data_IF_965146462824
#
_entry.id   IF_965146462824
#
_cell.length_a   1.000
_cell.length_b   1.000
_cell.length_c   1.000
_cell.angle_alpha   90.00
_cell.angle_beta   90.00
_cell.angle_gamma   90.00
#
_symmetry.space_group_name_H-M   'P 1'
#
loop_
_entity.id
_entity.type
_entity.pdbx_description
1 polymer ?
#
# COMPACT_ATOMS: atom_id res chain seq x y z
N UNK A 1 20.86 3.29 8.17
CA UNK A 1 19.61 3.93 8.73
C UNK A 1 18.66 3.05 9.53
N UNK A 2 18.29 2.93 11.02
CA UNK A 2 17.27 2.67 11.87
C UNK A 2 16.66 3.45 12.62
N UNK A 3 16.84 4.76 12.03
CA UNK A 3 16.15 6.10 12.65
C UNK A 3 14.97 6.76 12.17
N UNK A 4 14.71 6.36 10.76
CA UNK A 4 13.49 6.67 10.06
C UNK A 4 12.26 5.89 10.24
N UNK A 5 11.29 6.11 10.20
CA UNK A 5 9.98 5.47 10.33
C UNK A 5 9.95 4.36 9.13
N UNK A 6 9.01 3.19 9.36
CA UNK A 6 8.58 2.53 8.11
C UNK A 6 8.22 3.37 7.06
N UNK A 7 6.94 4.20 7.18
CA UNK A 7 6.91 4.78 6.24
C UNK A 7 7.76 5.86 5.42
N UNK A 8 8.65 6.26 6.04
CA UNK A 8 9.65 6.94 5.30
C UNK A 8 10.98 6.58 4.70
N UNK A 9 11.00 5.40 5.15
CA UNK A 9 11.87 4.02 4.38
C UNK A 9 11.27 3.78 3.43
N UNK A 10 9.77 3.28 2.85
CA UNK A 10 9.35 2.86 2.16
C UNK A 10 9.12 4.08 0.83
N UNK A 11 9.04 5.17 1.33
CA UNK A 11 9.00 6.95 0.54
C UNK A 11 10.41 6.16 -0.57
N UNK A 12 11.26 6.31 0.57
CA UNK A 12 12.72 6.61 0.36
C UNK A 12 12.84 5.42 -0.60
N UNK A 13 12.85 4.07 -0.49
CA UNK A 13 12.73 3.22 -1.45
C UNK A 13 12.03 3.12 -2.52
N UNK A 14 10.77 3.51 -2.72
CA UNK A 14 10.10 3.60 -3.47
C UNK A 14 10.45 4.59 -4.85
N UNK A 15 10.89 5.97 -4.05
CA UNK A 15 11.73 6.56 -5.30
C UNK A 15 12.94 6.67 -5.25
N UNK A 16 14.04 5.64 -4.88
CA UNK A 16 14.79 5.13 -5.45
C UNK A 16 14.61 4.43 -6.85
N UNK A 17 13.27 3.29 -6.61
CA UNK A 17 13.49 2.08 -7.26
C UNK A 17 12.43 3.18 -8.80
N UNK A 18 11.80 4.07 -8.65
CA UNK A 18 11.09 4.57 -9.43
C UNK A 18 12.44 5.75 -10.43
N UNK A 19 13.23 6.22 -9.83
CA UNK A 19 14.78 6.84 -10.22
C UNK A 19 15.27 5.97 -11.18
N UNK A 20 16.07 4.30 -10.27
CA UNK A 20 16.67 3.64 -11.22
C UNK A 20 15.97 3.24 -12.35
N UNK A 21 14.91 3.07 -12.26
CA UNK A 21 13.73 2.46 -13.46
C UNK A 21 13.69 3.54 -14.61
N UNK A 22 13.91 4.72 -14.06
CA UNK A 22 14.15 5.82 -15.44
C UNK A 22 15.65 6.13 -16.08
N UNK A 23 16.64 5.31 -15.75
CA UNK A 23 17.64 5.10 -15.92
C UNK A 23 18.31 3.97 -16.70
N UNK A 24 18.55 4.49 -18.69
CA UNK A 24 18.68 2.93 -19.10
C UNK A 24 20.02 1.95 -18.80
N UNK A 25 19.54 0.51 -18.60
CA UNK A 25 21.18 -0.51 -18.24
C UNK A 25 20.82 -0.09 -16.18
N UNK A 26 19.69 0.26 -15.73
CA UNK A 26 20.09 -0.03 -14.44
C UNK A 26 19.05 -0.85 -13.82
N UNK A 27 18.29 -1.50 -14.48
CA UNK A 27 17.28 -2.81 -14.07
C UNK A 27 17.19 -3.12 -13.09
N UNK A 28 18.91 -3.69 -12.66
CA UNK A 28 19.18 -4.09 -11.75
C UNK A 28 19.00 -3.34 -10.57
N UNK A 29 19.12 -2.36 -10.13
CA UNK A 29 19.31 -1.53 -8.90
C UNK A 29 17.76 -0.64 -8.71
N UNK A 30 16.73 -0.61 -10.23
CA UNK A 30 15.66 -0.73 -9.88
C UNK A 30 14.82 -1.81 -9.04
N UNK A 31 15.15 -3.20 -9.60
CA UNK A 31 14.89 -4.30 -8.55
C UNK A 31 15.12 -4.08 -7.40
N UNK A 32 16.73 -4.01 -7.33
CA UNK A 32 16.77 -3.62 -5.44
C UNK A 32 15.81 -2.19 -4.85
N UNK A 33 15.71 -1.63 -5.50
CA UNK A 33 14.81 -0.42 -4.60
C UNK A 33 13.10 -0.96 -4.42
N UNK A 34 12.85 -1.83 -5.78
CA UNK A 34 10.90 -2.56 -5.44
C UNK A 34 11.58 -3.52 -4.35
N UNK A 35 12.28 -4.12 -4.40
CA UNK A 35 12.08 -5.10 -3.45
C UNK A 35 12.69 -4.71 -2.01
N UNK A 36 13.31 -3.92 -1.91
CA UNK A 36 13.13 -3.23 -0.71
C UNK A 36 11.74 -2.52 -0.08
N UNK A 37 11.36 -1.52 -1.14
CA UNK A 37 10.29 -1.39 -1.09
C UNK A 37 8.79 -2.52 -0.66
N UNK A 38 8.75 -3.34 -0.85
CA UNK A 38 8.21 -4.91 -0.75
C UNK A 38 8.23 -5.20 0.83
N UNK A 39 9.83 -5.20 0.74
CA UNK A 39 9.62 -5.86 1.93
C UNK A 39 9.58 -5.35 3.50
N UNK A 40 8.78 -3.67 3.14
CA UNK A 40 8.36 -3.34 4.08
C UNK A 40 7.14 -3.05 4.23
N UNK A 41 5.99 -3.42 3.14
CA UNK A 41 4.58 -3.80 3.15
C UNK A 41 4.24 -3.94 4.83
N UNK A 42 4.38 -5.34 5.31
CA UNK A 42 4.39 -5.68 6.53
C UNK A 42 4.25 -4.45 7.44
N UNK A 43 5.27 -3.67 7.63
CA UNK A 43 5.40 -3.12 8.93
C UNK A 43 4.17 -1.54 8.54
N UNK A 44 3.74 -1.53 7.33
CA UNK A 44 2.91 -0.11 6.87
C UNK A 44 1.31 -0.81 6.68
N UNK A 45 1.64 -2.26 6.29
CA UNK A 45 0.17 -3.19 7.12
C UNK A 45 -0.25 -3.15 8.72
N UNK A 46 1.23 -2.59 8.99
CA UNK A 46 0.62 -2.89 10.79
C UNK A 46 -0.15 -1.66 11.33
N UNK A 47 -1.55 -2.17 11.90
CA UNK A 47 -2.77 -1.17 12.69
C UNK A 47 -2.48 0.21 13.93
N UNK A 48 -1.30 -0.07 13.94
CA UNK A 48 -0.76 1.43 14.71
C UNK A 48 -0.53 2.83 14.17
N UNK A 49 -0.97 2.63 12.50
CA UNK A 49 -0.48 4.41 12.01
C UNK A 49 -1.63 5.04 12.61
N UNK A 50 -1.77 6.63 12.11
CA UNK A 50 -2.78 7.08 12.11
C UNK A 50 -3.51 6.98 10.71
N UNK A 51 -4.88 6.99 10.88
CA UNK A 51 -5.97 6.21 9.64
C UNK A 51 -5.39 6.72 8.13
N UNK A 52 -5.11 8.13 7.99
CA UNK A 52 -5.42 8.86 7.00
C UNK A 52 -3.54 8.55 6.20
N UNK A 53 -2.57 8.30 7.24
CA UNK A 53 -1.02 7.96 6.63
C UNK A 53 -1.48 6.92 5.89
N UNK A 54 -2.24 5.80 6.42
CA UNK A 54 -2.44 4.26 6.17
C UNK A 54 -2.98 4.31 4.67
N UNK A 55 -4.18 4.94 4.51
CA UNK A 55 -4.58 5.16 3.30
C UNK A 55 -3.92 5.35 2.41
N UNK A 56 -3.60 6.31 1.96
CA UNK A 56 -1.86 7.26 1.36
C UNK A 56 -1.37 5.78 1.21
N UNK A 57 -0.52 5.87 2.28
CA UNK A 57 0.28 4.59 2.08
C UNK A 57 -0.16 3.11 1.40
N UNK A 58 -1.06 2.94 1.51
CA UNK A 58 -1.39 1.25 0.91
C UNK A 58 -2.00 1.89 -0.57
N UNK A 59 -2.45 3.30 -0.94
CA UNK A 59 -2.92 3.65 -2.32
C UNK A 59 -1.56 3.17 -2.81
N UNK A 60 -0.17 3.86 -2.43
CA UNK A 60 1.09 3.84 -3.09
C UNK A 60 1.50 2.69 -3.52
N UNK A 61 0.98 1.28 -2.02
CA UNK A 61 1.37 -0.15 -2.40
C UNK A 61 0.58 -0.35 -3.61
N UNK A 62 -0.22 -0.23 -4.40
CA UNK A 62 -0.90 -0.66 -5.46
C UNK A 62 -0.37 -0.65 -6.03
N UNK A 63 0.18 -2.37 -6.99
CA UNK A 63 0.91 -2.51 -8.39
C UNK A 63 2.47 -2.31 -7.98
N UNK A 64 3.23 -2.23 -6.66
CA UNK A 64 4.37 -2.27 -6.44
C UNK A 64 4.62 -3.66 -6.41
N UNK A 65 4.04 -4.72 -6.04
CA UNK A 65 4.73 -5.65 -6.59
C UNK A 65 4.84 -6.73 -7.81
N UNK A 66 3.73 -5.91 -9.03
CA UNK A 66 3.94 -5.84 -10.01
C UNK A 66 4.99 -5.08 -10.76
N UNK A 67 5.12 -3.34 -10.54
CA UNK A 67 6.28 -3.22 -10.98
C UNK A 67 7.82 -3.79 -10.39
N UNK A 68 7.68 -4.56 -8.71
CA UNK A 68 9.10 -5.28 -8.60
C UNK A 68 9.48 -6.29 -9.30
N UNK A 69 8.41 -7.60 -9.43
CA UNK A 69 8.45 -8.18 -10.60
C UNK A 69 8.53 -8.07 -11.98
N UNK A 70 8.15 -7.07 -12.59
CA UNK A 70 8.36 -6.67 -13.90
C UNK A 70 9.71 -6.33 -13.90
N UNK A 71 10.34 -5.02 -12.88
CA UNK A 71 12.37 -5.20 -13.02
C UNK A 71 12.70 -5.82 -12.64
N UNK A 72 12.78 -6.91 -12.08
CA UNK A 72 12.95 -8.05 -11.81
C UNK A 72 13.54 -9.38 -12.78
N UNK A 73 12.21 -9.12 -13.31
CA UNK A 73 12.39 -10.07 -15.01
C UNK A 73 13.48 -9.32 -15.39
N UNK A 74 13.28 -7.63 -15.88
CA UNK A 74 14.16 -6.94 -16.74
C UNK A 74 15.65 -7.72 -16.68
N UNK A 75 15.82 -7.18 -15.07
CA UNK A 75 17.28 -7.37 -14.58
C UNK A 75 17.38 -8.98 -14.31
N UNK A 76 17.20 -9.84 -15.75
CA UNK A 76 17.35 -11.32 -15.48
C UNK A 76 17.04 -12.52 -14.20
N UNK A 77 15.92 -11.50 -13.13
CA UNK A 77 15.73 -12.44 -12.05
C UNK A 77 14.49 -13.32 -11.86
N UNK A 78 13.98 -14.08 -12.85
CA UNK A 78 12.44 -14.19 -12.55
C UNK A 78 12.71 -15.47 -11.21
N UNK A 79 13.18 -15.52 -10.74
CA UNK A 79 12.84 -16.06 -9.09
C UNK A 79 12.65 -15.43 -8.36
N UNK A 80 13.00 -14.02 -8.45
CA UNK A 80 13.12 -13.70 -7.28
C UNK A 80 11.75 -12.20 -7.73
N UNK A 81 11.12 -12.54 -9.25
CA UNK A 81 10.34 -12.20 -9.25
C UNK A 81 8.97 -12.52 -8.85
N UNK A 82 8.97 -13.87 -8.89
CA UNK A 82 8.02 -14.42 -8.33
C UNK A 82 7.94 -14.42 -7.02
N UNK A 83 8.81 -14.48 -5.95
CA UNK A 83 9.24 -13.96 -4.82
C UNK A 83 8.41 -12.84 -4.22
N UNK A 84 8.85 -11.78 -5.37
CA UNK A 84 8.03 -10.52 -5.00
C UNK A 84 6.64 -10.48 -5.25
N UNK A 85 5.96 -10.89 -6.04
CA UNK A 85 4.46 -11.37 -6.49
C UNK A 85 3.86 -12.28 -5.12
N UNK A 86 4.22 -13.05 -4.69
CA UNK A 86 4.29 -13.51 -3.50
C UNK A 86 3.74 -13.24 -2.60
N UNK A 87 4.97 -12.12 -2.17
CA UNK A 87 5.60 -11.91 -1.22
C UNK A 87 4.14 -10.16 -1.38
N UNK A 88 3.96 -9.68 -2.08
CA UNK A 88 2.72 -8.83 -1.84
C UNK A 88 1.64 -9.21 -1.82
N UNK A 89 1.38 -10.56 -2.57
CA UNK A 89 0.00 -11.13 -2.10
C UNK A 89 -0.40 -11.54 -0.97
N UNK A 90 0.83 -12.11 -0.07
CA UNK A 90 0.78 -12.59 1.10
C UNK A 90 0.43 -11.87 2.62
N UNK A 91 0.91 -10.43 2.06
CA UNK A 91 0.70 -9.08 2.76
C UNK A 91 -0.56 -9.27 2.83
N UNK A 92 -1.28 -8.44 1.36
CA UNK A 92 -2.57 -9.02 1.27
C UNK A 92 -3.80 -9.57 1.71
N UNK A 93 -3.48 -10.63 1.65
CA UNK A 93 -4.34 -11.47 2.61
C UNK A 93 -3.62 -11.51 3.92
N UNK A 94 -2.93 -11.34 4.73
CA UNK A 94 -2.85 -10.80 5.89
C UNK A 94 -3.71 -10.17 6.48
N UNK A 95 -3.34 -9.21 5.66
CA UNK A 95 -4.46 -7.99 6.30
C UNK A 95 -5.85 -8.43 5.86
N UNK A 96 -6.05 -8.87 4.44
CA UNK A 96 -7.66 -9.35 4.99
C UNK A 96 -7.95 -10.55 5.84
N UNK A 97 -7.52 -11.23 6.26
CA UNK A 97 -7.86 -11.79 7.45
C UNK A 97 -7.65 -11.48 8.51
N UNK A 98 -6.59 -10.50 9.01
CA UNK A 98 -7.23 -9.56 10.55
C UNK A 98 -8.36 -8.77 10.31
N UNK A 99 -8.54 -8.44 9.17
CA UNK A 99 -9.96 -7.39 9.10
C UNK A 99 -11.06 -8.48 9.27
N UNK A 100 -11.10 -9.40 8.92
CA UNK A 100 -12.11 -10.67 9.06
C UNK A 100 -12.44 -10.80 10.19
N UNK A 101 -10.97 -11.26 11.10
CA UNK A 101 -11.01 -11.56 12.06
C UNK A 101 -11.38 -10.16 13.20
N UNK A 102 -11.14 -9.05 13.30
CA UNK A 102 -11.33 -8.22 13.67
C UNK A 102 -13.15 -7.39 13.51
N UNK A 103 -13.54 -7.88 12.57
CA UNK A 103 -15.02 -7.50 12.40
C UNK A 103 -15.89 -9.07 12.81
N UNK A 104 -15.72 -9.97 13.09
CA UNK A 104 -15.89 -11.26 13.64
C UNK A 104 -16.29 -11.20 15.41
N UNK A 105 -14.90 -10.49 15.72
CA UNK A 105 -15.13 -10.45 17.33
C UNK A 105 -15.78 -8.92 17.67
N UNK A 106 -16.06 -7.92 16.29
CA UNK A 106 -16.87 -6.67 17.18
C UNK A 106 -17.99 -7.37 16.97
N UNK A 107 -18.48 -7.64 15.67
CA UNK A 107 -19.72 -7.88 15.79
C UNK A 107 -20.45 -9.17 16.29
N UNK A 108 -19.64 -10.09 17.41
CA UNK A 108 -19.84 -10.51 18.94
C UNK A 108 -20.09 -9.24 19.67
N UNK A 109 -19.13 -8.63 20.07
CA UNK A 109 -19.21 -7.65 21.20
C UNK A 109 -20.23 -6.26 20.85
N UNK A 110 -20.35 -5.59 19.16
CA UNK A 110 -21.09 -4.66 19.40
C UNK A 110 -21.78 -5.20 17.99
N UNK A 111 -22.81 -5.55 17.20
CA UNK A 111 -23.49 -5.90 16.25
C UNK A 111 -23.26 -4.37 15.53
N UNK A 112 -24.30 -3.28 16.17
CA UNK A 112 -24.63 -2.36 14.96
C UNK A 112 -23.72 -1.70 14.89
N UNK A 113 -22.54 -1.38 15.58
CA UNK A 113 -21.13 -0.78 15.11
C UNK A 113 -20.03 -1.56 14.38
N UNK A 114 -20.62 -3.25 14.29
CA UNK A 114 -20.01 -4.18 12.83
C UNK A 114 -20.78 -4.23 11.74
N UNK A 115 -22.18 -3.47 11.78
CA UNK A 115 -23.15 -3.57 10.63
C UNK A 115 -23.04 -2.34 9.84
N UNK A 116 -22.48 -1.10 10.42
CA UNK A 116 -22.31 0.39 10.12
C UNK A 116 -20.79 0.31 9.55
N UNK A 117 -19.67 -0.22 10.15
CA UNK A 117 -18.51 -0.60 9.72
C UNK A 117 -18.53 -1.02 8.37
N UNK A 118 -19.12 -2.25 8.33
CA UNK A 118 -19.59 -3.06 6.77
C UNK A 118 -19.85 -1.95 5.98
N UNK A 119 -21.20 -1.58 6.39
CA UNK A 119 -22.14 -0.76 5.42
C UNK A 119 -21.04 0.46 4.37
N UNK A 120 -19.81 1.33 5.38
CA UNK A 120 -18.71 2.15 5.22
C UNK A 120 -17.81 1.50 3.96
N UNK A 121 -17.93 0.56 4.57
CA UNK A 121 -16.77 -0.34 3.59
C UNK A 121 -17.13 -0.36 2.33
N UNK A 122 -18.41 -0.95 2.32
CA UNK A 122 -19.03 -0.99 0.86
C UNK A 122 -19.39 0.15 0.23
N UNK A 123 -19.29 1.21 0.28
CA UNK A 123 -19.66 2.67 -0.37
C UNK A 123 -18.66 3.15 -1.05
N UNK A 124 -18.17 3.10 -2.32
CA UNK A 124 -17.30 3.49 -2.87
C UNK A 124 -17.16 5.11 -2.43
N UNK A 125 -15.80 5.30 -2.36
CA UNK A 125 -15.39 6.49 -1.81
C UNK A 125 -15.93 7.89 -3.12
N UNK A 126 -16.72 8.67 -2.85
CA UNK A 126 -17.52 9.72 -3.43
C UNK A 126 -16.50 10.77 -3.47
N UNK A 127 -15.87 11.18 -4.79
CA UNK A 127 -15.22 12.36 -4.18
C UNK A 127 -15.94 13.68 -3.68
N UNK A 128 -15.46 14.54 -2.53
CA UNK A 128 -16.63 15.35 -1.81
C UNK A 128 -16.74 16.23 -2.95
N UNK A 129 -17.89 16.30 -3.44
CA UNK A 129 -18.57 17.26 -4.17
C UNK A 129 -17.78 18.73 -3.45
N UNK A 130 -17.25 19.81 -4.56
CA UNK A 130 -16.61 20.80 -4.30
C UNK A 130 -17.73 21.77 -3.86
N UNK A 131 -18.10 22.35 -2.96
CA UNK A 131 -19.23 23.45 -2.64
C UNK A 131 -18.52 24.44 -3.74
N UNK A 132 -19.76 24.70 -4.98
CA UNK A 132 -19.32 25.97 -5.38
C UNK A 132 -19.99 26.95 -4.74
N UNK A 133 -18.75 27.66 -3.97
CA UNK A 133 -19.56 28.85 -3.52
C UNK A 133 -19.90 29.54 -4.63
N UNK A 134 -21.08 30.17 -4.32
CA UNK A 134 -21.57 31.01 -5.50
C UNK A 134 -21.09 31.84 -5.53
N UNK A 135 -20.32 32.75 -6.94
CA UNK A 135 -20.29 34.49 -6.62
C UNK A 135 -21.16 35.09 -6.53
N UNK A 136 -20.89 35.94 -4.90
CA UNK A 136 -21.78 37.14 -5.00
C UNK A 136 -20.85 38.41 -5.36
N UNK A 137 -21.18 38.48 -6.76
CA UNK A 137 -21.30 39.22 -7.27
C UNK A 137 -21.62 40.88 -6.45
N UNK A 138 -20.88 41.59 -6.51
CA UNK A 138 -21.28 43.24 -6.46
C UNK A 138 -19.68 43.92 -5.97
#
# INVERSE_FOLDING_TARGET
>A
MRTASAAQRFEAAESWAELAASLPGQETLAADGYAAAVDLLPLLAWHGLERGDRESLLTRSIGLAGAAAATALLAGRPNQSIDLLEHGRAVQWTQALQLRTDLAVLRTAAPELADRLDALRQEPDKPVVEIETPELAR
#
